data_IF_406322330927
#
_entry.id   IF_406322330927
#
_cell.length_a   1.000
_cell.length_b   1.000
_cell.length_c   1.000
_cell.angle_alpha   90.00
_cell.angle_beta   90.00
_cell.angle_gamma   90.00
#
_symmetry.space_group_name_H-M   'P 1'
#
loop_
_entity.id
_entity.type
_entity.pdbx_description
1 polymer ?
#
# COMPACT_ATOMS: atom_id res chain seq x y z
N UNK A 1 -12.48 -9.82 -7.97
CA UNK A 1 -11.85 -8.66 -6.63
C UNK A 1 -10.45 -8.36 -7.06
N UNK A 2 -9.59 -9.14 -7.22
CA UNK A 2 -8.57 -9.53 -7.98
C UNK A 2 -8.00 -8.50 -8.89
N UNK A 3 -9.07 -8.48 -9.85
CA UNK A 3 -8.87 -7.72 -11.24
C UNK A 3 -8.87 -6.13 -10.97
N UNK A 4 -10.12 -5.85 -9.66
CA UNK A 4 -10.12 -4.57 -10.09
C UNK A 4 -9.02 -4.32 -8.92
N UNK A 5 -8.62 -4.92 -8.25
CA UNK A 5 -7.30 -4.62 -7.10
C UNK A 5 -5.67 -4.32 -8.45
N UNK A 6 -5.67 -5.48 -9.34
CA UNK A 6 -4.57 -4.99 -10.71
C UNK A 6 -4.81 -3.72 -10.97
N UNK A 7 -6.05 -3.57 -11.57
CA UNK A 7 -6.40 -2.32 -12.29
C UNK A 7 -6.23 -1.33 -11.52
N UNK A 8 -6.40 -0.68 -9.93
CA UNK A 8 -6.38 -0.21 -9.25
C UNK A 8 -5.04 0.20 -8.63
N UNK A 9 -3.75 -1.06 -8.91
CA UNK A 9 -2.38 -1.06 -8.62
C UNK A 9 -1.90 -0.29 -10.07
N UNK A 10 -2.24 -0.98 -11.10
CA UNK A 10 -2.02 -0.11 -12.48
C UNK A 10 -1.98 1.33 -12.36
N UNK A 11 -3.08 1.61 -11.82
CA UNK A 11 -3.21 3.11 -11.83
C UNK A 11 -2.73 3.71 -11.12
N UNK A 12 -2.56 3.52 -9.69
CA UNK A 12 -1.68 3.76 -9.04
C UNK A 12 -0.32 3.74 -9.34
N UNK A 13 0.51 2.95 -9.92
CA UNK A 13 1.60 2.73 -9.98
C UNK A 13 2.05 3.36 -11.64
N UNK A 14 1.11 3.73 -12.64
CA UNK A 14 1.14 5.30 -13.52
C UNK A 14 1.07 6.79 -12.93
N UNK A 15 0.77 6.79 -11.88
CA UNK A 15 0.95 8.24 -10.82
C UNK A 15 2.27 9.01 -10.81
N UNK A 16 2.13 10.35 -10.66
CA UNK A 16 3.57 10.40 -9.77
C UNK A 16 3.46 10.87 -8.86
N UNK A 17 4.37 10.20 -7.85
CA UNK A 17 4.36 9.65 -6.23
C UNK A 17 4.17 11.24 -5.38
N UNK A 18 4.63 11.84 -5.90
CA UNK A 18 5.27 13.21 -5.51
C UNK A 18 3.62 13.97 -5.32
N UNK A 19 2.66 14.02 -6.30
CA UNK A 19 1.57 14.14 -5.88
C UNK A 19 0.46 13.73 -5.06
N UNK A 20 0.80 12.47 -4.39
CA UNK A 20 0.19 12.28 -2.80
C UNK A 20 0.88 12.00 -2.01
N UNK A 21 -0.23 12.50 -1.27
CA UNK A 21 0.99 12.65 0.64
C UNK A 21 1.03 11.83 1.14
N UNK A 22 1.95 11.63 1.94
CA UNK A 22 3.23 10.02 2.45
C UNK A 22 2.50 9.74 3.37
N UNK A 23 1.45 10.08 3.98
CA UNK A 23 0.63 8.70 4.68
C UNK A 23 -0.06 8.07 3.67
N UNK A 24 -0.72 8.86 2.98
CA UNK A 24 -1.66 7.78 1.98
C UNK A 24 -0.69 6.89 1.02
N UNK A 25 0.18 7.19 0.87
CA UNK A 25 1.48 6.61 0.05
C UNK A 25 2.17 5.07 0.93
N UNK A 26 2.38 5.34 2.53
CA UNK A 26 2.57 4.45 3.03
C UNK A 26 1.02 3.55 3.27
N UNK A 27 -0.04 4.20 3.59
CA UNK A 27 -1.22 3.19 3.78
C UNK A 27 -1.03 2.46 2.18
N UNK A 28 -1.21 3.07 1.05
CA UNK A 28 -0.86 2.25 -0.42
C UNK A 28 -0.28 1.02 -0.20
N UNK A 29 1.23 1.61 0.03
CA UNK A 29 1.89 0.38 0.11
C UNK A 29 1.81 -0.81 1.45
N UNK A 30 1.40 -0.50 2.37
CA UNK A 30 0.55 -1.24 3.41
C UNK A 30 -0.28 -2.01 2.98
N UNK A 31 -1.33 -2.03 2.55
CA UNK A 31 -2.43 -2.55 1.71
C UNK A 31 -2.13 -3.47 0.64
N UNK A 32 -1.34 -2.76 -0.12
CA UNK A 32 -0.66 -3.94 -0.82
C UNK A 32 0.10 -4.81 -0.66
N UNK A 33 1.08 -4.70 0.51
CA UNK A 33 2.15 -5.82 0.58
C UNK A 33 1.28 -6.52 1.45
N UNK A 34 0.09 -6.31 2.37
CA UNK A 34 -0.91 -6.79 2.93
C UNK A 34 -1.71 -7.96 1.70
N UNK A 35 -2.21 -6.90 0.45
CA UNK A 35 -3.28 -8.01 0.20
C UNK A 35 -2.37 -8.58 -0.68
N UNK A 36 -0.77 -9.11 -1.28
CA UNK A 36 -0.04 -10.12 -1.58
C UNK A 36 0.38 -10.79 -0.89
N UNK A 37 0.10 -10.86 0.65
CA UNK A 37 0.58 -11.61 1.90
C UNK A 37 2.22 -11.69 1.92
N UNK A 38 2.76 -10.61 1.59
CA UNK A 38 4.40 -10.95 1.55
C UNK A 38 4.76 -10.62 3.32
N UNK A 39 5.87 -11.14 3.63
CA UNK A 39 5.95 -11.44 4.83
C UNK A 39 6.19 -9.77 5.61
N UNK A 40 5.47 -9.28 6.99
CA UNK A 40 5.73 -7.65 7.27
C UNK A 40 7.29 -7.30 7.61
N UNK A 41 7.76 -8.78 8.17
CA UNK A 41 9.34 -8.39 8.10
C UNK A 41 10.19 -9.24 7.18
N UNK A 42 10.24 -8.30 5.84
CA UNK A 42 11.95 -9.55 5.01
C UNK A 42 12.98 -8.81 6.18
N UNK A 43 13.45 -9.75 6.94
CA UNK A 43 14.87 -9.94 7.76
C UNK A 43 15.84 -9.00 6.71
N UNK A 44 15.44 -8.25 5.73
CA UNK A 44 16.40 -7.90 4.70
C UNK A 44 16.82 -5.79 5.33
N UNK A 45 17.91 -5.83 6.09
CA UNK A 45 19.00 -5.05 6.11
C UNK A 45 18.04 -4.01 6.74
N UNK A 46 17.79 -4.13 8.06
CA UNK A 46 17.73 -2.62 8.65
C UNK A 46 19.14 -1.85 9.03
N UNK A 47 19.50 -0.49 8.10
CA UNK A 47 20.61 0.11 8.28
C UNK A 47 19.54 1.10 8.97
N UNK A 48 20.11 0.63 10.58
CA UNK A 48 19.33 1.49 11.72
C UNK A 48 18.95 3.27 11.39
N UNK A 49 19.10 3.75 10.47
CA UNK A 49 19.30 4.83 10.00
C UNK A 49 18.51 5.27 9.24
N UNK A 50 17.31 4.52 8.60
CA UNK A 50 16.27 4.32 7.81
C UNK A 50 14.93 4.71 8.05
N UNK A 51 15.08 6.59 8.54
CA UNK A 51 13.96 6.95 9.15
C UNK A 51 12.29 6.36 8.19
N UNK A 52 12.78 5.91 6.65
CA UNK A 52 11.65 6.13 5.37
C UNK A 52 11.24 4.66 6.02
N UNK A 53 12.32 3.24 6.29
CA UNK A 53 12.10 2.53 6.41
C UNK A 53 11.44 2.09 7.97
N UNK A 54 11.39 2.87 8.86
CA UNK A 54 10.79 3.25 10.56
C UNK A 54 9.25 3.17 9.49
N UNK A 55 8.70 4.34 8.57
CA UNK A 55 7.63 4.60 8.58
C UNK A 55 6.92 3.67 7.92
N UNK A 56 7.72 2.96 6.85
CA UNK A 56 6.97 1.83 6.38
C UNK A 56 6.49 0.43 7.33
N UNK A 57 7.68 0.10 8.31
CA UNK A 57 7.07 -0.46 9.56
C UNK A 57 6.26 -0.57 10.19
N UNK A 58 6.31 0.73 10.53
CA UNK A 58 4.78 1.05 11.41
C UNK A 58 3.69 1.25 10.53
N UNK A 59 3.66 1.84 9.13
CA UNK A 59 2.37 1.24 8.42
C UNK A 59 1.85 -0.07 8.16
N UNK A 60 3.05 -0.93 7.98
CA UNK A 60 2.84 -2.98 7.68
C UNK A 60 2.18 -2.96 9.23
N UNK A 61 2.83 -2.81 10.49
CA UNK A 61 2.14 -3.47 11.66
C UNK A 61 0.84 -2.89 11.80
N UNK A 62 0.40 -1.72 11.35
CA UNK A 62 -1.08 -1.43 11.53
C UNK A 62 -2.28 -2.05 10.55
N UNK A 63 -1.59 -2.65 9.62
CA UNK A 63 -2.82 -3.49 8.94
C UNK A 63 -2.64 -4.60 9.18
N UNK A 64 -1.81 -5.34 10.19
CA UNK A 64 -1.23 -6.43 10.39
C UNK A 64 -2.58 -7.51 10.59
N UNK A 65 -3.91 -7.00 11.53
CA UNK A 65 -4.54 -7.61 11.40
C UNK A 65 -5.75 -8.21 10.32
N UNK A 66 -5.65 -7.17 9.55
CA UNK A 66 -7.13 -6.96 8.41
C UNK A 66 -6.49 -8.23 7.79
N UNK A 67 -7.71 -8.67 6.99
CA UNK A 67 -7.26 -9.67 5.68
C UNK A 67 -6.78 -9.31 4.80
N UNK A 68 -6.42 -10.46 3.76
CA UNK A 68 -6.14 -9.95 2.26
C UNK A 68 -7.11 -9.40 1.72
N UNK A 69 -8.41 -9.90 1.36
CA UNK A 69 -9.78 -9.39 1.31
C UNK A 69 -9.75 -7.66 1.78
N UNK A 70 -9.77 -7.54 3.12
CA UNK A 70 -9.68 -6.06 3.18
C UNK A 70 -8.84 -5.58 3.18
N UNK A 71 -7.89 -5.58 2.98
CA UNK A 71 -6.68 -5.30 2.36
C UNK A 71 -6.59 -4.93 0.66
N UNK A 72 -7.53 -5.34 -0.14
CA UNK A 72 -8.01 -5.09 -1.50
C UNK A 72 -9.15 -4.04 -1.95
N UNK A 73 -9.92 -4.29 -0.71
CA UNK A 73 -10.76 -3.01 -0.72
C UNK A 73 -10.24 -1.80 -0.28
N UNK A 74 -9.54 -1.49 0.46
CA UNK A 74 -9.07 -0.17 1.25
C UNK A 74 -7.94 -0.06 0.38
N UNK A 75 -7.35 -1.04 -0.25
CA UNK A 75 -6.39 -0.31 -1.10
C UNK A 75 -7.13 0.44 -2.53
N UNK A 76 -8.34 -0.21 -2.97
CA UNK A 76 -9.01 0.06 -3.97
C UNK A 76 -9.37 1.47 -3.55
N UNK A 77 -10.13 1.50 -2.69
CA UNK A 77 -11.02 3.05 -2.33
C UNK A 77 -10.11 4.13 -2.07
N UNK A 78 -9.03 3.91 -1.83
CA UNK A 78 -7.75 5.04 -1.56
C UNK A 78 -7.87 5.21 -3.61
N UNK A 79 -7.65 4.34 -3.92
CA UNK A 79 -6.91 4.66 -5.65
C UNK A 79 -8.34 4.98 -5.99
N UNK A 80 -9.44 5.11 -6.00
CA UNK A 80 -11.03 5.67 -6.31
C UNK A 80 -11.21 7.10 -6.07
N UNK A 81 -10.41 6.95 -4.30
CA UNK A 81 -10.89 8.44 -4.10
C UNK A 81 -10.13 9.06 -4.37
N UNK A 82 -8.62 9.01 -4.95
CA UNK A 82 -7.95 9.80 -5.00
C UNK A 82 -7.54 9.76 -6.75
N UNK A 83 -8.00 9.14 -7.46
CA UNK A 83 -8.44 9.19 -9.39
C UNK A 83 -9.76 8.70 -9.54
N UNK A 84 -11.05 9.08 -9.87
CA UNK A 84 -11.99 8.53 -10.06
C UNK A 84 -11.70 7.75 -11.34
N UNK A 85 -12.76 6.89 -11.38
CA UNK A 85 -12.95 5.63 -12.55
C UNK A 85 -13.75 6.83 -13.89
N UNK A 86 -13.13 6.17 -15.17
CA UNK A 86 -13.03 4.92 -15.58
C UNK A 86 -10.89 4.75 -15.62
N UNK A 87 -10.54 3.58 -14.99
CA UNK A 87 -9.34 2.78 -15.20
C UNK A 87 -9.72 1.18 -15.05
#
# INVERSE_FOLDING_TARGET
MDKYFESAFNKASSEEQSEVPLATQLHLYAYYKRAIDEPYVSNRSFELNDLRQGFKMNALIQVQNISKSEAKRRYIKIVEDLYPKPW
#
